data_IF_342286371400
#
_entry.id   IF_342286371400
#
_cell.length_a   1.000
_cell.length_b   1.000
_cell.length_c   1.000
_cell.angle_alpha   90.00
_cell.angle_beta   90.00
_cell.angle_gamma   90.00
#
_symmetry.space_group_name_H-M   'P 1'
#
loop_
_entity.id
_entity.type
_entity.pdbx_description
1 polymer ?
#
# COMPACT_ATOMS: atom_id res chain seq x y z
N UNK A 1 -0.13 4.69 11.92
CA UNK A 1 -1.33 4.20 11.50
C UNK A 1 -1.75 2.90 10.44
N UNK A 2 -1.97 1.73 11.00
CA UNK A 2 -2.24 0.66 10.29
C UNK A 2 -3.56 0.70 10.01
N UNK A 3 -3.98 -0.49 9.11
CA UNK A 3 -5.46 -0.64 8.67
C UNK A 3 -6.55 -0.88 9.79
N UNK A 4 -6.11 -1.40 10.53
CA UNK A 4 -6.67 -1.74 11.83
C UNK A 4 -7.10 -0.89 12.19
N UNK A 5 -6.60 0.50 11.98
CA UNK A 5 -6.71 1.69 13.14
C UNK A 5 -8.23 2.59 11.85
N UNK A 6 -7.96 2.61 11.22
CA UNK A 6 -8.97 3.19 10.05
C UNK A 6 -10.47 2.73 10.74
N UNK A 7 -11.58 4.08 10.29
CA UNK A 7 -13.04 3.44 10.71
C UNK A 7 -13.94 2.51 9.86
N UNK A 8 -14.16 1.64 10.84
CA UNK A 8 -15.31 0.47 10.35
C UNK A 8 -15.39 0.67 8.65
N UNK A 9 -16.38 2.00 8.42
CA UNK A 9 -16.29 2.12 7.01
C UNK A 9 -15.93 1.69 5.83
N UNK A 10 -14.75 2.35 6.54
CA UNK A 10 -13.71 2.64 4.93
C UNK A 10 -12.67 1.11 4.96
N UNK A 11 -12.38 0.73 6.14
CA UNK A 11 -11.71 -0.64 6.23
C UNK A 11 -12.34 -1.52 5.12
N UNK A 12 -13.62 -1.43 5.18
CA UNK A 12 -14.45 -2.33 4.54
C UNK A 12 -14.47 -1.72 3.24
N UNK A 13 -14.17 -0.29 2.36
CA UNK A 13 -13.95 -0.40 1.18
C UNK A 13 -12.80 -0.70 0.42
N UNK A 14 -11.34 -0.79 1.41
CA UNK A 14 -10.29 -1.28 1.07
C UNK A 14 -10.25 -2.62 0.43
N UNK A 15 -10.07 -3.01 -0.76
CA UNK A 15 -9.67 -4.41 -1.01
C UNK A 15 -8.89 -4.82 -0.39
N UNK A 16 -8.80 -6.42 -0.16
CA UNK A 16 -7.90 -7.40 0.34
C UNK A 16 -6.59 -7.06 -0.12
N UNK A 17 -5.58 -6.60 0.90
CA UNK A 17 -4.58 -6.30 0.76
C UNK A 17 -3.16 -7.53 0.47
N UNK A 18 -2.95 -8.27 -0.57
CA UNK A 18 -1.57 -9.86 -0.71
C UNK A 18 -0.42 -9.29 -1.07
N UNK A 19 0.49 -8.59 -0.55
CA UNK A 19 1.65 -8.73 -0.62
C UNK A 19 2.55 -9.77 -1.08
N UNK A 20 3.09 -9.85 -2.66
CA UNK A 20 3.35 -11.32 -2.84
C UNK A 20 4.79 -11.33 -2.96
N UNK A 21 5.64 -10.28 -3.00
CA UNK A 21 6.83 -9.27 -3.63
C UNK A 21 7.21 -7.33 -2.97
N UNK A 22 8.32 -7.93 -2.69
CA UNK A 22 7.88 -6.37 -1.82
C UNK A 22 10.02 -6.58 -2.20
N UNK A 23 10.71 -5.20 -2.94
CA UNK A 23 11.97 -5.14 -2.95
C UNK A 23 11.73 -3.47 -2.71
N UNK A 24 12.85 -3.13 -1.68
CA UNK A 24 13.37 -2.09 -1.00
C UNK A 24 14.92 -1.50 -1.37
N UNK A 25 14.68 -0.03 -1.65
CA UNK A 25 16.25 0.14 -1.99
C UNK A 25 16.12 1.66 -0.97
N UNK A 26 16.94 2.09 -1.09
CA UNK A 26 17.14 3.94 -0.22
C UNK A 26 17.12 4.62 -1.69
N UNK A 27 17.46 4.21 -3.31
CA UNK A 27 16.65 4.69 -4.07
C UNK A 27 15.14 4.40 -3.77
N UNK A 28 13.85 5.62 -4.41
CA UNK A 28 12.60 4.82 -5.00
C UNK A 28 12.45 4.49 -6.12
N UNK A 29 13.43 4.92 -7.05
CA UNK A 29 13.09 4.75 -8.36
C UNK A 29 13.22 2.87 -8.41
N UNK A 30 13.91 2.39 -7.70
CA UNK A 30 14.40 0.99 -7.78
C UNK A 30 13.05 0.04 -6.47
N UNK A 31 12.59 1.14 -5.99
CA UNK A 31 11.66 0.33 -5.03
C UNK A 31 10.19 -0.27 -5.95
N UNK A 32 9.79 -1.78 -5.75
CA UNK A 32 9.07 -2.91 -6.24
C UNK A 32 8.04 -2.98 -5.29
N UNK A 33 6.76 -3.39 -5.49
CA UNK A 33 6.04 -4.26 -4.75
C UNK A 33 5.06 -5.40 -5.30
N UNK A 34 4.70 -6.08 -5.44
CA UNK A 34 3.19 -6.76 -5.71
C UNK A 34 2.64 -6.99 -5.04
N UNK A 35 1.30 -6.17 -5.36
CA UNK A 35 0.23 -6.10 -4.69
C UNK A 35 -1.00 -6.69 -5.18
N UNK A 36 -1.95 -7.40 -4.81
CA UNK A 36 -3.23 -8.52 -5.54
C UNK A 36 -2.34 -8.90 -6.82
N UNK A 37 -1.40 -9.33 -7.06
CA UNK A 37 -0.71 -10.23 -8.20
C UNK A 37 0.15 -8.85 -9.40
N UNK A 38 -0.30 -7.82 -9.05
CA UNK A 38 -0.32 -7.01 -10.20
C UNK A 38 1.25 -6.27 -9.45
N UNK A 39 2.46 -5.95 -10.21
CA UNK A 39 3.75 -5.24 -9.87
C UNK A 39 3.39 -3.84 -9.82
N UNK A 40 3.88 -3.19 -9.16
CA UNK A 40 3.10 -1.34 -8.48
C UNK A 40 4.60 -0.44 -8.06
N UNK A 41 4.64 0.51 -8.52
CA UNK A 41 5.57 1.36 -7.58
C UNK A 41 4.89 2.52 -7.36
N UNK A 42 5.89 3.28 -6.43
CA UNK A 42 5.56 4.59 -5.96
C UNK A 42 4.53 5.70 -6.63
N UNK A 43 3.72 6.05 -6.13
CA UNK A 43 2.66 6.84 -7.08
C UNK A 43 1.59 6.18 -7.53
N UNK A 44 1.54 4.74 -7.74
CA UNK A 44 0.68 4.44 -8.49
C UNK A 44 -0.74 4.22 -7.77
N UNK A 45 -1.65 4.13 -9.23
CA UNK A 45 -3.14 3.89 -7.94
C UNK A 45 -3.95 2.79 -8.14
N UNK A 46 -3.21 1.50 -6.79
CA UNK A 46 -3.82 0.23 -7.28
C UNK A 46 -5.48 -0.10 -7.41
N UNK A 47 -6.17 0.51 -7.22
CA UNK A 47 -7.51 0.99 -7.14
C UNK A 47 -8.34 2.04 -7.30
N UNK A 48 -9.55 2.49 -7.46
CA UNK A 48 -10.18 3.77 -7.57
C UNK A 48 -10.04 4.14 -6.19
N UNK A 49 -9.03 5.09 -6.03
CA UNK A 49 -9.20 5.99 -4.81
C UNK A 49 -7.59 5.66 -3.96
N UNK A 50 -7.11 4.51 -3.78
CA UNK A 50 -6.23 3.86 -3.27
C UNK A 50 -4.88 3.88 -3.81
N UNK A 51 -4.24 4.62 -3.81
CA UNK A 51 -2.79 4.91 -4.03
C UNK A 51 -1.77 4.49 -3.32
N UNK A 52 -0.61 4.01 -4.01
CA UNK A 52 0.66 3.48 -2.89
C UNK A 52 1.50 4.72 -3.28
N UNK A 53 1.52 5.29 -2.07
CA UNK A 53 2.47 6.62 -1.64
C UNK A 53 3.48 5.98 -1.64
N UNK A 54 4.37 5.31 -0.79
CA UNK A 54 5.22 5.04 -0.16
C UNK A 54 5.73 3.24 -0.40
N UNK A 55 6.76 2.93 -0.82
CA UNK A 55 7.21 1.43 -0.47
C UNK A 55 8.04 1.89 0.80
N UNK A 56 7.88 1.48 1.77
CA UNK A 56 9.02 1.79 3.20
C UNK A 56 9.70 0.53 3.29
N UNK A 57 10.68 0.54 4.57
CA UNK A 57 11.39 -0.99 4.43
C UNK A 57 10.53 -2.35 4.47
N UNK A 58 9.36 -2.35 5.41
CA UNK A 58 8.93 -3.41 6.46
C UNK A 58 7.47 -2.95 5.62
N UNK A 59 7.24 -2.14 4.52
CA UNK A 59 5.81 -2.62 4.17
C UNK A 59 5.58 -1.14 2.88
N UNK A 60 4.17 -0.95 3.19
CA UNK A 60 3.84 0.24 2.17
C UNK A 60 3.25 0.92 3.05
N UNK A 61 2.87 2.27 2.37
CA UNK A 61 1.91 3.41 2.70
C UNK A 61 1.34 3.61 1.79
N UNK A 62 -0.33 3.36 2.59
CA UNK A 62 -1.51 3.65 0.93
C UNK A 62 -2.36 5.00 1.25
N UNK A 63 -2.66 5.59 0.37
CA UNK A 63 -3.94 6.62 0.73
C UNK A 63 -5.05 6.12 0.36
N UNK A 64 -6.63 6.90 0.74
CA UNK A 64 -7.50 6.39 0.71
C UNK A 64 -8.73 7.10 0.94
N UNK A 65 -9.53 7.85 0.18
CA UNK A 65 -10.27 8.92 0.82
C UNK A 65 -10.12 10.04 1.92
N UNK A 66 -8.50 10.13 1.70
CA UNK A 66 -8.24 10.99 2.73
C UNK A 66 -7.43 10.90 4.33
N UNK A 67 -7.56 8.59 3.84
CA UNK A 67 -6.91 8.67 4.85
C UNK A 67 -5.64 7.94 4.38
N UNK A 68 -4.58 8.01 5.18
CA UNK A 68 -3.06 7.34 5.05
C UNK A 68 -2.53 6.59 6.30
N UNK A 69 -2.37 5.26 5.71
CA UNK A 69 -1.96 3.95 6.67
C UNK A 69 -0.96 3.05 6.01
N UNK A 70 -0.53 2.35 7.18
CA UNK A 70 0.61 1.65 6.84
C UNK A 70 0.31 -0.02 6.21
N UNK A 71 0.81 -0.25 5.67
CA UNK A 71 0.50 -2.00 5.29
C UNK A 71 1.41 -2.96 5.69
N UNK A 72 2.15 -3.84 6.48
CA UNK A 72 3.16 -4.46 6.43
C UNK A 72 3.26 -5.81 5.59
N UNK A 73 4.61 -5.81 5.20
CA UNK A 73 4.43 -7.16 4.22
C UNK A 73 4.84 -8.14 5.66
N UNK A 74 3.52 -8.81 5.48
CA UNK A 74 3.13 -10.15 6.59
C UNK A 74 4.20 -11.58 6.01
#
# INVERSE_FOLDING_TARGET
>A
MALDELPPPIQREIPEISIAFHAYSSNPKERRVMINGDMAEQGEQLAPGLNLEQITPDGVILAYKGFRFHQGVR
#
